data_IF_557656571256
#
_entry.id   IF_557656571256
#
_cell.length_a   1.000
_cell.length_b   1.000
_cell.length_c   1.000
_cell.angle_alpha   90.00
_cell.angle_beta   90.00
_cell.angle_gamma   90.00
#
_symmetry.space_group_name_H-M   'P 1'
#
loop_
_entity.id
_entity.type
_entity.pdbx_description
1 polymer ?
#
# COMPACT_ATOMS: atom_id res chain seq x y z
N UNK A 1 -23.45 -10.52 -24.43
CA UNK A 1 -22.10 -10.14 -23.93
C UNK A 1 -22.46 -8.60 -23.20
N UNK A 2 -22.58 -7.58 -24.18
CA UNK A 2 -22.45 -5.87 -23.35
C UNK A 2 -22.83 -5.92 -21.92
N UNK A 3 -24.09 -6.61 -21.39
CA UNK A 3 -24.22 -6.76 -19.88
C UNK A 3 -22.91 -6.62 -19.21
N UNK A 4 -22.76 -7.78 -19.25
CA UNK A 4 -21.13 -9.07 -18.71
C UNK A 4 -20.31 -7.81 -18.45
N UNK A 5 -19.54 -6.75 -19.51
CA UNK A 5 -18.69 -6.38 -19.83
C UNK A 5 -19.19 -4.99 -18.87
N UNK A 6 -20.06 -4.10 -18.76
CA UNK A 6 -20.48 -3.20 -18.28
C UNK A 6 -20.68 -3.77 -16.63
N UNK A 7 -21.22 -4.28 -16.43
CA UNK A 7 -21.01 -4.90 -15.00
C UNK A 7 -19.69 -4.78 -14.37
N UNK A 8 -18.89 -5.79 -15.27
CA UNK A 8 -17.55 -5.55 -14.98
C UNK A 8 -16.31 -4.27 -14.52
N UNK A 9 -16.77 -3.35 -15.73
CA UNK A 9 -16.55 -2.10 -15.69
C UNK A 9 -16.92 -1.30 -14.81
N UNK A 10 -18.39 -1.66 -14.35
CA UNK A 10 -19.00 -0.45 -12.74
C UNK A 10 -17.95 -1.26 -11.50
N UNK A 11 -17.80 -2.41 -11.71
CA UNK A 11 -17.02 -3.21 -10.49
C UNK A 11 -15.42 -2.29 -10.57
N UNK A 12 -14.80 -2.45 -11.63
CA UNK A 12 -13.56 -1.95 -11.75
C UNK A 12 -13.45 -0.16 -11.22
N UNK A 13 -14.79 0.36 -11.83
CA UNK A 13 -15.00 1.85 -11.31
C UNK A 13 -14.93 1.85 -9.43
N UNK A 14 -16.16 1.05 -8.80
CA UNK A 14 -16.23 1.09 -7.67
C UNK A 14 -14.98 1.32 -6.99
N UNK A 15 -13.75 -0.67 -7.44
CA UNK A 15 -12.88 -0.45 -6.79
C UNK A 15 -11.03 0.69 -7.04
N UNK A 16 -11.96 1.07 -7.85
CA UNK A 16 -10.92 2.28 -8.44
C UNK A 16 -11.36 3.46 -7.23
N UNK A 17 -12.36 4.19 -7.47
CA UNK A 17 -13.00 5.01 -6.09
C UNK A 17 -12.49 4.47 -4.76
N UNK A 18 -13.02 3.48 -4.57
CA UNK A 18 -12.23 2.53 -3.35
C UNK A 18 -10.48 2.86 -2.91
N UNK A 19 -10.13 2.87 -3.87
CA UNK A 19 -8.57 3.18 -3.77
C UNK A 19 -8.55 4.56 -3.63
N UNK A 20 -8.85 5.27 -4.51
CA UNK A 20 -8.47 6.68 -4.18
C UNK A 20 -9.21 7.34 -3.05
N UNK A 21 -10.47 6.81 -2.93
CA UNK A 21 -10.46 7.29 -1.16
C UNK A 21 -9.82 6.84 -0.09
N UNK A 22 -9.21 5.35 -0.03
CA UNK A 22 -8.30 5.36 1.00
C UNK A 22 -6.96 6.09 0.89
N UNK A 23 -6.42 6.52 -0.63
CA UNK A 23 -5.99 7.44 -0.52
C UNK A 23 -5.61 8.92 0.37
N UNK A 24 -7.05 9.23 -0.02
CA UNK A 24 -7.41 10.95 -0.16
C UNK A 24 -7.61 10.55 1.49
N UNK A 25 -8.29 9.68 3.05
CA UNK A 25 -8.51 9.86 4.17
C UNK A 25 -6.94 9.15 4.67
N UNK A 26 -6.03 8.58 3.83
CA UNK A 26 -5.06 8.88 4.33
C UNK A 26 -3.60 9.57 4.28
N UNK A 27 -4.12 10.89 3.12
CA UNK A 27 -3.27 11.91 2.89
C UNK A 27 -2.29 12.34 3.85
N UNK A 28 -3.19 12.44 4.64
CA UNK A 28 -2.29 13.21 6.13
C UNK A 28 -1.81 12.41 6.75
N UNK A 29 -1.45 11.26 6.80
CA UNK A 29 -0.74 9.73 7.59
C UNK A 29 0.16 9.98 7.64
N UNK A 30 1.59 10.48 8.25
CA UNK A 30 2.72 10.26 8.28
C UNK A 30 3.12 8.54 7.98
N UNK A 31 4.31 8.70 6.83
CA UNK A 31 4.53 7.43 6.42
C UNK A 31 3.99 6.75 5.74
N UNK A 32 2.60 7.44 5.02
CA UNK A 32 1.21 6.47 4.19
C UNK A 32 2.16 6.40 2.60
N UNK A 33 1.44 4.89 2.13
CA UNK A 33 1.77 5.38 0.61
C UNK A 33 1.10 4.82 -0.14
N UNK A 34 1.18 5.85 -1.32
CA UNK A 34 -0.43 5.62 -2.20
C UNK A 34 -0.36 3.96 -2.80
N UNK A 35 -1.68 3.87 -2.86
CA UNK A 35 -1.88 2.47 -3.30
C UNK A 35 -2.32 2.93 -4.79
N UNK A 36 -2.42 1.96 -5.53
CA UNK A 36 -3.37 2.44 -7.08
C UNK A 36 -3.63 0.98 -7.16
N UNK A 37 -5.11 1.11 -8.26
CA UNK A 37 -5.72 -0.01 -8.75
C UNK A 37 -5.48 -0.28 -10.38
N UNK A 38 -4.67 -1.79 -10.47
CA UNK A 38 -3.92 -2.01 -11.58
C UNK A 38 -5.39 -3.26 -12.20
N UNK A 39 -5.85 -2.91 -13.57
CA UNK A 39 -6.47 -3.23 -14.30
C UNK A 39 -6.03 -4.67 -15.23
N UNK A 40 -6.75 -5.22 -16.01
CA UNK A 40 -6.26 -6.25 -16.41
C UNK A 40 -7.65 -6.70 -17.99
N UNK A 41 -7.05 -6.10 -19.10
CA UNK A 41 -8.87 -7.25 -19.92
C UNK A 41 -8.83 -8.81 -19.25
N UNK A 42 -10.01 -8.98 -19.39
CA UNK A 42 -10.54 -10.57 -19.37
C UNK A 42 -10.83 -10.85 -20.85
N UNK A 43 -9.71 -11.92 -21.38
CA UNK A 43 -9.79 -12.09 -22.20
C UNK A 43 -11.10 -13.59 -22.65
N UNK A 44 -11.48 -13.52 -23.38
CA UNK A 44 -12.43 -15.37 -23.97
C UNK A 44 -11.41 -15.85 -25.13
N UNK A 45 -10.20 -15.77 -25.04
CA UNK A 45 -9.55 -16.60 -25.91
C UNK A 45 -10.21 -18.22 -25.62
N UNK A 46 -10.76 -18.77 -26.74
CA UNK A 46 -11.23 -20.32 -27.18
C UNK A 46 -9.95 -20.25 -28.27
N UNK A 47 -8.81 -21.81 -28.46
CA UNK A 47 -8.50 -22.05 -28.94
C UNK A 47 -8.56 -21.94 -30.66
N UNK A 48 -9.62 -21.74 -31.16
CA UNK A 48 -10.14 -21.24 -32.47
C UNK A 48 -10.69 -20.34 -33.06
N UNK A 49 -9.89 -19.04 -32.53
CA UNK A 49 -10.61 -17.37 -32.41
C UNK A 49 -8.65 -16.82 -32.52
N UNK A 50 -8.72 -16.11 -33.78
CA UNK A 50 -7.36 -15.53 -33.76
C UNK A 50 -7.43 -14.45 -33.00
N UNK A 51 -6.40 -14.32 -32.42
CA UNK A 51 -6.12 -13.16 -31.32
C UNK A 51 -6.72 -11.97 -31.58
N UNK A 52 -6.33 -11.48 -33.03
CA UNK A 52 -6.90 -10.38 -33.96
C UNK A 52 -8.49 -10.01 -34.33
N UNK A 53 -9.20 -10.54 -33.90
CA UNK A 53 -10.70 -10.73 -33.92
C UNK A 53 -10.77 -11.07 -32.44
N UNK A 54 -10.64 -11.47 -31.26
CA UNK A 54 -11.17 -11.60 -30.05
C UNK A 54 -11.60 -10.37 -29.68
N UNK A 55 -13.38 -10.95 -29.12
CA UNK A 55 -13.93 -9.54 -28.52
C UNK A 55 -13.41 -9.44 -26.83
N UNK A 56 -12.39 -9.04 -26.73
CA UNK A 56 -12.24 -9.05 -24.71
C UNK A 56 -13.41 -8.76 -24.22
N UNK A 57 -13.67 -9.67 -23.35
CA UNK A 57 -14.89 -9.98 -22.32
C UNK A 57 -15.56 -9.06 -20.86
N UNK A 58 -14.41 -8.11 -20.74
CA UNK A 58 -14.18 -7.57 -19.41
C UNK A 58 -13.36 -6.78 -19.09
N UNK A 59 -13.24 -6.18 -17.81
CA UNK A 59 -11.60 -5.72 -17.03
C UNK A 59 -12.40 -6.24 -15.71
N UNK A 60 -11.21 -6.90 -15.04
CA UNK A 60 -10.68 -7.52 -14.08
C UNK A 60 -10.00 -6.76 -13.24
N UNK A 61 -10.17 -6.54 -11.60
CA UNK A 61 -9.05 -5.84 -10.91
C UNK A 61 -7.79 -6.96 -10.48
N UNK A 62 -7.02 -6.75 -10.95
CA UNK A 62 -5.51 -7.13 -10.83
C UNK A 62 -5.14 -7.69 -10.02
N UNK A 63 -4.56 -6.47 -9.14
CA UNK A 63 -3.84 -6.17 -8.28
C UNK A 63 -3.82 -4.95 -7.76
N UNK A 64 -3.65 -4.42 -6.02
CA UNK A 64 -3.87 -3.24 -5.66
C UNK A 64 -2.71 -3.02 -5.41
N UNK A 65 -1.49 -2.01 -5.75
CA UNK A 65 -0.05 -1.82 -5.86
C UNK A 65 0.25 -1.01 -5.20
N UNK A 66 0.95 -0.89 -4.34
CA UNK A 66 1.64 0.24 -3.52
C UNK A 66 2.70 0.83 -3.82
N UNK A 67 2.71 1.91 -3.74
CA UNK A 67 3.73 2.97 -4.59
C UNK A 67 4.74 3.75 -3.31
N UNK A 68 6.14 3.11 -3.54
CA UNK A 68 6.73 2.98 -2.67
C UNK A 68 7.63 4.36 -2.72
N UNK A 69 7.50 5.29 -3.70
CA UNK A 69 8.26 6.93 -3.94
C UNK A 69 8.40 7.32 -2.17
N UNK A 70 9.26 8.41 -2.27
CA UNK A 70 9.86 9.04 -1.62
C UNK A 70 8.75 10.40 -1.28
N UNK A 71 8.14 10.47 -0.16
CA UNK A 71 7.47 11.57 -0.10
C UNK A 71 8.12 13.06 0.55
N UNK A 72 8.15 13.92 0.73
CA UNK A 72 8.20 15.04 1.59
C UNK A 72 8.81 15.10 2.79
N UNK A 73 9.47 15.36 3.04
CA UNK A 73 9.83 15.38 4.68
C UNK A 73 9.84 16.50 5.26
N UNK A 74 9.28 16.46 6.46
CA UNK A 74 8.78 17.39 7.40
C UNK A 74 9.58 17.13 8.36
N UNK A 75 10.63 18.67 9.10
CA UNK A 75 11.36 18.34 10.24
C UNK A 75 10.47 18.67 11.43
N UNK A 76 10.68 17.90 12.49
CA UNK A 76 10.03 18.06 13.65
C UNK A 76 10.81 18.16 14.98
N UNK A 77 10.30 18.78 16.05
CA UNK A 77 11.26 19.22 17.21
C UNK A 77 11.57 18.18 18.00
N UNK A 78 10.56 16.55 17.78
CA UNK A 78 10.85 15.48 18.46
C UNK A 78 12.40 14.50 18.57
N UNK A 79 13.61 14.60 19.41
CA UNK A 79 14.62 13.96 19.03
C UNK A 79 14.59 12.44 18.51
N UNK A 80 13.29 11.69 18.92
CA UNK A 80 13.11 10.58 18.32
C UNK A 80 12.34 10.39 17.42
N UNK A 81 12.07 11.68 16.72
CA UNK A 81 11.02 11.30 15.32
C UNK A 81 12.30 11.57 13.90
N UNK A 82 12.80 10.00 13.40
CA UNK A 82 13.70 9.83 12.72
C UNK A 82 12.78 9.43 11.39
N UNK A 83 13.65 9.99 10.30
CA UNK A 83 13.10 9.49 8.72
C UNK A 83 14.20 8.89 8.02
N UNK A 84 14.02 8.04 7.33
CA UNK A 84 14.66 7.32 6.33
C UNK A 84 14.63 8.17 4.57
N UNK A 85 15.79 8.34 4.47
CA UNK A 85 15.97 8.93 2.84
C UNK A 85 16.29 7.77 1.76
N UNK A 86 15.66 7.83 1.17
CA UNK A 86 15.55 6.78 -0.01
C UNK A 86 15.15 5.09 0.64
N UNK A 87 15.32 4.08 -0.07
CA UNK A 87 14.85 2.58 0.11
C UNK A 87 15.13 2.18 1.45
N UNK A 88 14.24 1.56 2.41
CA UNK A 88 14.65 0.85 3.68
C UNK A 88 13.35 0.97 4.84
N UNK A 89 13.63 -0.02 5.51
CA UNK A 89 12.60 0.46 6.72
C UNK A 89 12.74 -0.21 8.28
N UNK A 90 12.63 0.32 9.40
CA UNK A 90 13.17 0.22 10.40
C UNK A 90 12.25 -0.70 11.27
N UNK A 91 13.45 -1.82 11.44
CA UNK A 91 12.85 -3.08 11.75
C UNK A 91 12.38 -2.78 13.48
N UNK A 92 11.13 -3.60 13.41
CA UNK A 92 10.81 -3.60 14.44
C UNK A 92 10.06 -5.30 15.51
N UNK A 93 10.13 -4.69 16.84
CA UNK A 93 9.44 -6.23 17.72
C UNK A 93 8.54 -6.26 17.81
N UNK A 94 7.26 -7.08 17.20
CA UNK A 94 5.97 -6.97 18.19
C UNK A 94 6.30 -7.65 19.34
N UNK A 95 5.40 -7.52 20.30
CA UNK A 95 4.38 -8.07 21.67
C UNK A 95 5.15 -9.52 21.35
N UNK A 96 4.85 -10.37 20.66
CA UNK A 96 4.70 -11.73 20.47
C UNK A 96 6.24 -11.87 19.71
N UNK A 97 7.22 -11.14 19.70
CA UNK A 97 8.65 -11.06 19.16
C UNK A 97 8.42 -11.30 17.50
N UNK A 98 7.32 -11.25 17.05
CA UNK A 98 7.59 -11.31 15.60
C UNK A 98 8.03 -10.23 15.04
N UNK A 99 9.04 -10.07 13.85
CA UNK A 99 9.74 -8.83 13.24
C UNK A 99 8.64 -8.22 12.26
N UNK A 100 8.29 -7.30 12.31
CA UNK A 100 7.51 -6.32 12.05
C UNK A 100 8.52 -4.93 11.20
N UNK A 101 8.05 -4.09 10.02
CA UNK A 101 8.64 -2.95 9.19
C UNK A 101 7.68 -2.02 8.89
N UNK A 102 8.39 -0.55 9.49
CA UNK A 102 7.87 0.71 9.34
C UNK A 102 8.38 1.56 8.44
N UNK A 103 7.91 2.39 7.99
CA UNK A 103 8.69 3.78 7.58
C UNK A 103 8.34 4.79 8.50
N UNK A 104 6.90 4.87 9.66
CA UNK A 104 6.84 5.45 10.68
C UNK A 104 8.14 5.69 10.90
N UNK A 105 8.58 6.36 11.42
CA UNK A 105 9.65 6.55 12.96
C UNK A 105 9.74 8.07 13.66
N UNK A 106 7.82 7.83 13.96
CA UNK A 106 7.58 8.38 15.39
C UNK A 106 7.83 7.71 16.50
N UNK A 107 8.80 8.02 17.07
CA UNK A 107 9.36 6.85 18.04
C UNK A 107 9.04 7.87 19.35
N UNK A 108 8.62 6.58 20.71
CA UNK A 108 8.72 6.98 22.23
C UNK A 108 9.57 6.36 22.84
N UNK A 109 10.02 6.64 24.06
CA UNK A 109 10.65 6.11 25.25
C UNK A 109 9.48 4.95 26.46
N UNK A 110 9.63 3.63 26.57
CA UNK A 110 8.55 3.72 27.09
C UNK A 110 9.16 3.32 28.74
N UNK A 111 8.74 2.56 30.07
CA UNK A 111 9.35 2.72 31.57
C UNK A 111 10.05 1.85 31.56
N UNK A 112 10.52 1.44 30.63
CA UNK A 112 12.05 -0.02 30.53
C UNK A 112 13.01 0.60 29.73
N UNK A 113 13.09 2.33 29.37
CA UNK A 113 13.99 2.88 28.77
C UNK A 113 14.13 2.51 27.01
N UNK A 114 13.46 1.66 26.94
CA UNK A 114 13.25 0.86 25.50
C UNK A 114 12.45 1.81 24.25
N UNK A 115 12.85 1.95 22.81
CA UNK A 115 12.35 2.70 21.87
C UNK A 115 11.46 2.00 21.41
N UNK A 116 10.14 2.83 21.47
CA UNK A 116 8.85 2.08 20.84
C UNK A 116 8.08 3.10 20.27
N UNK A 117 7.13 2.36 19.34
CA UNK A 117 6.34 3.42 18.71
C UNK A 117 4.98 3.26 18.82
N UNK A 118 4.16 4.16 18.76
CA UNK A 118 2.43 4.28 19.35
C UNK A 118 1.97 3.17 19.11
N UNK A 119 2.00 1.54 18.80
CA UNK A 119 1.41 0.39 19.04
C UNK A 119 2.51 -0.51 20.25
N UNK A 120 3.21 0.28 20.63
CA UNK A 120 4.19 -0.69 21.92
C UNK A 120 5.09 -1.51 21.20
N UNK A 121 5.56 -1.09 20.16
CA UNK A 121 6.26 -2.33 19.24
C UNK A 121 7.80 -1.84 19.05
N UNK A 122 9.17 -2.37 19.68
CA UNK A 122 10.18 -1.84 20.13
C UNK A 122 10.94 -2.20 18.97
N UNK A 123 11.95 -0.86 19.09
CA UNK A 123 12.12 -1.13 17.97
C UNK A 123 13.81 -2.24 17.90
N UNK A 124 14.07 -2.27 16.79
CA UNK A 124 14.90 -4.00 16.64
C UNK A 124 16.67 -3.12 16.40
N UNK A 125 17.70 -2.48 16.59
CA UNK A 125 18.67 -2.01 16.74
C UNK A 125 19.23 -3.53 15.75
N UNK A 126 19.19 -3.30 14.21
CA UNK A 126 20.05 -3.95 13.32
C UNK A 126 21.34 -3.79 14.15
N UNK A 127 22.69 -4.86 14.45
CA UNK A 127 24.10 -4.76 15.10
C UNK A 127 24.70 -5.44 13.67
#
# INVERSE_FOLDING_TARGET
>A
MSFFTSLTGLNAAVAELGVASNNIANSNTTSFKRSEAKFSDIFASTVSTKASTAFGSGVALREIAQQFSQGGLQLSENVLDLAITGDGFFPMASTDGSALYTRNGSFMLNEDNQIVNDSDYTYKCIH
#
